data_IF_975902228854
#
_entry.id   IF_975902228854
#
_cell.length_a   1.000
_cell.length_b   1.000
_cell.length_c   1.000
_cell.angle_alpha   90.00
_cell.angle_beta   90.00
_cell.angle_gamma   90.00
#
_symmetry.space_group_name_H-M   'P 1'
#
loop_
_entity.id
_entity.type
_entity.pdbx_description
1 polymer ?
#
# COMPACT_ATOMS: atom_id res chain seq x y z
N UNK A 1 -5.52 -30.22 52.47
CA UNK A 1 -5.66 -29.61 53.17
C UNK A 1 -6.02 -27.84 52.29
N UNK A 2 -6.98 -26.89 52.31
CA UNK A 2 -8.52 -26.81 53.13
C UNK A 2 -8.73 -25.84 52.68
N UNK A 3 -9.80 -25.37 51.68
CA UNK A 3 -10.37 -24.65 51.67
C UNK A 3 -11.66 -24.15 52.71
N UNK A 4 -11.70 -23.20 53.29
CA UNK A 4 -13.16 -22.75 53.19
C UNK A 4 -13.32 -21.05 52.98
N UNK A 5 -14.06 -20.53 52.70
CA UNK A 5 -15.76 -20.44 51.89
C UNK A 5 -16.53 -19.25 52.87
N UNK A 6 -17.17 -18.96 52.67
CA UNK A 6 -18.55 -18.18 53.22
C UNK A 6 -18.67 -16.81 53.22
N UNK A 7 -19.51 -16.40 52.66
CA UNK A 7 -20.07 -14.90 52.88
C UNK A 7 -21.21 -14.72 54.29
N UNK A 8 -21.85 -14.03 54.60
CA UNK A 8 -23.16 -13.34 54.79
C UNK A 8 -23.61 -11.89 55.29
N UNK A 9 -24.12 -11.24 53.64
CA UNK A 9 -25.64 -10.44 54.63
C UNK A 9 -25.68 -10.12 55.45
N UNK A 10 -26.06 -8.66 55.93
CA UNK A 10 -27.23 -7.78 56.14
C UNK A 10 -27.51 -6.78 56.58
N UNK A 11 -27.95 -5.87 56.58
CA UNK A 11 -29.91 -5.67 55.95
C UNK A 11 -30.12 -4.00 56.12
N UNK A 12 -31.72 -4.79 55.84
CA UNK A 12 -32.88 -4.32 56.26
C UNK A 12 -32.96 -2.23 55.70
N UNK A 13 -34.01 -1.86 54.41
CA UNK A 13 -35.27 -1.46 54.88
C UNK A 13 -35.79 -0.96 55.78
N UNK A 14 -36.50 0.13 56.44
CA UNK A 14 -38.18 0.65 55.29
C UNK A 14 -38.06 2.23 55.81
N UNK A 15 -39.38 2.86 55.00
CA UNK A 15 -40.51 2.66 54.76
C UNK A 15 -41.10 3.82 54.01
N UNK A 16 -42.21 3.51 53.53
CA UNK A 16 -43.51 4.30 53.35
C UNK A 16 -44.99 4.28 54.28
N UNK A 17 -45.69 4.96 54.16
CA UNK A 17 -46.45 4.83 53.35
C UNK A 17 -47.23 7.17 53.54
N UNK A 18 -48.42 7.33 53.09
CA UNK A 18 -49.54 6.55 52.26
C UNK A 18 -50.01 8.14 51.47
N UNK A 19 -50.64 7.95 50.80
CA UNK A 19 -52.40 8.33 50.65
C UNK A 19 -52.31 8.47 48.75
N UNK A 20 -54.30 8.49 48.92
CA UNK A 20 -54.93 8.36 47.99
C UNK A 20 -56.39 8.52 48.65
N UNK A 21 -58.02 8.35 47.57
CA UNK A 21 -57.80 8.89 46.16
C UNK A 21 -58.95 9.42 46.02
N UNK A 22 -59.40 9.81 44.62
CA UNK A 22 -60.51 9.53 44.14
C UNK A 22 -60.86 10.86 42.43
N UNK A 23 -61.62 10.45 42.15
CA UNK A 23 -62.50 10.60 40.85
C UNK A 23 -61.98 11.95 39.81
N UNK A 24 -63.02 11.76 39.01
CA UNK A 24 -63.83 11.33 37.81
C UNK A 24 -63.63 11.83 36.39
N UNK A 25 -64.02 10.45 35.90
CA UNK A 25 -64.05 10.76 34.11
C UNK A 25 -64.03 11.70 33.10
N UNK A 26 -63.85 11.43 32.15
CA UNK A 26 -64.98 11.01 30.72
C UNK A 26 -64.67 10.69 29.71
N UNK A 27 -65.24 10.08 29.06
CA UNK A 27 -65.24 9.12 27.79
C UNK A 27 -64.63 9.92 26.67
N UNK A 28 -63.87 9.35 25.62
CA UNK A 28 -63.73 9.79 24.41
C UNK A 28 -62.86 8.27 24.21
N UNK A 29 -62.74 7.88 22.61
CA UNK A 29 -62.82 6.70 22.29
C UNK A 29 -62.50 6.42 21.00
N UNK A 30 -61.49 5.82 20.55
CA UNK A 30 -61.13 5.37 19.16
C UNK A 30 -60.15 6.78 18.21
N UNK A 31 -59.12 6.74 17.96
CA UNK A 31 -58.47 5.80 16.86
C UNK A 31 -57.01 6.36 16.11
N UNK A 32 -56.03 5.24 16.45
CA UNK A 32 -54.79 5.33 15.79
C UNK A 32 -53.81 3.98 16.08
N UNK A 33 -54.26 3.02 16.10
CA UNK A 33 -53.68 1.74 16.01
C UNK A 33 -53.70 1.33 14.23
N UNK A 34 -52.77 2.29 13.56
CA UNK A 34 -52.26 2.11 11.88
C UNK A 34 -51.28 2.72 11.61
N UNK A 35 -50.13 2.81 12.58
CA UNK A 35 -48.76 4.09 12.72
C UNK A 35 -47.76 3.26 12.74
N UNK A 36 -47.70 1.83 13.01
CA UNK A 36 -46.50 0.74 13.82
C UNK A 36 -46.13 -0.06 12.82
N UNK A 37 -46.29 -0.12 11.20
CA UNK A 37 -45.32 -1.15 10.24
C UNK A 37 -45.13 -0.39 9.57
N UNK A 38 -44.57 0.79 9.30
CA UNK A 38 -43.43 1.57 8.63
C UNK A 38 -42.17 1.61 9.02
N UNK A 39 -41.73 0.94 10.37
CA UNK A 39 -40.25 0.46 10.98
C UNK A 39 -39.76 -0.84 11.04
N UNK A 40 -40.24 -1.60 10.04
CA UNK A 40 -39.27 -2.23 9.47
C UNK A 40 -38.14 -1.48 9.17
N UNK A 41 -36.77 -1.94 9.63
CA UNK A 41 -35.49 -1.15 9.06
C UNK A 41 -35.59 -1.80 7.62
N UNK A 42 -35.78 -0.96 6.35
CA UNK A 42 -35.18 -1.75 5.05
C UNK A 42 -34.20 -2.09 5.15
N UNK A 43 -34.07 -3.80 5.03
CA UNK A 43 -32.74 -4.64 5.07
C UNK A 43 -32.21 -4.29 4.12
N UNK A 44 -31.20 -3.13 3.73
CA UNK A 44 -29.90 -2.96 2.88
C UNK A 44 -29.51 -4.37 3.00
N UNK A 45 -30.06 -5.20 1.52
CA UNK A 45 -29.61 -6.24 1.28
C UNK A 45 -27.92 -6.24 0.91
N UNK A 46 -27.53 -6.97 1.68
CA UNK A 46 -25.89 -7.07 1.48
C UNK A 46 -25.77 -7.27 0.35
N UNK A 47 -25.22 -5.86 -1.05
CA UNK A 47 -25.45 -6.34 -2.61
C UNK A 47 -24.87 -6.76 -3.08
N UNK A 48 -23.64 -7.62 -2.40
CA UNK A 48 -22.75 -9.20 -3.27
C UNK A 48 -23.05 -9.81 -1.59
N UNK A 49 -22.69 -10.77 -2.11
CA UNK A 49 -22.33 -12.34 -0.92
C UNK A 49 -21.57 -11.89 -0.06
N UNK A 50 -21.09 -11.97 0.83
CA UNK A 50 -19.56 -12.27 1.81
C UNK A 50 -18.61 -12.84 0.57
N UNK A 51 -16.87 -12.37 1.01
CA UNK A 51 -16.04 -12.83 0.45
C UNK A 51 -15.71 -14.59 0.57
N UNK A 52 -16.48 -14.99 1.78
CA UNK A 52 -16.50 -15.90 2.44
C UNK A 52 -17.45 -17.04 2.28
N UNK A 53 -18.27 -16.39 1.10
CA UNK A 53 -19.84 -17.36 0.69
C UNK A 53 -19.22 -18.55 -0.33
N UNK A 54 -19.05 -19.35 -0.14
CA UNK A 54 -18.56 -20.60 -1.26
C UNK A 54 -18.44 -20.38 -2.77
N UNK A 55 -17.88 -20.51 -3.84
CA UNK A 55 -17.63 -19.76 -4.61
C UNK A 55 -18.54 -21.04 -5.96
N UNK A 56 -18.77 -22.12 -5.10
CA UNK A 56 -19.54 -22.98 -6.01
C UNK A 56 -21.59 -23.07 -5.58
N UNK A 57 -21.79 -22.19 -5.10
CA UNK A 57 -23.04 -21.25 -5.14
C UNK A 57 -23.49 -21.09 -6.52
N UNK A 58 -24.73 -21.49 -6.65
CA UNK A 58 -25.81 -21.04 -7.75
C UNK A 58 -25.66 -19.32 -8.20
N UNK A 59 -25.26 -18.57 -8.77
CA UNK A 59 -25.38 -17.19 -8.68
C UNK A 59 -26.99 -16.62 -8.60
N UNK A 60 -27.32 -17.67 -9.20
CA UNK A 60 -29.05 -17.11 -9.67
C UNK A 60 -29.91 -17.46 -7.96
N UNK A 61 -29.53 -17.83 -7.11
CA UNK A 61 -30.16 -18.50 -6.14
C UNK A 61 -29.33 -17.17 -4.77
N UNK A 62 -28.39 -16.44 -5.09
CA UNK A 62 -27.88 -14.93 -4.89
C UNK A 62 -28.02 -14.35 -5.46
N UNK A 63 -29.63 -14.33 -6.27
CA UNK A 63 -30.03 -12.96 -6.55
C UNK A 63 -29.16 -12.65 -7.91
N UNK A 64 -28.22 -12.96 -8.23
CA UNK A 64 -27.39 -12.22 -9.40
C UNK A 64 -28.46 -12.32 -10.53
N UNK A 65 -27.47 -11.39 -11.27
CA UNK A 65 -27.97 -11.55 -13.18
C UNK A 65 -26.76 -11.71 -13.58
N UNK A 66 -26.82 -12.84 -14.88
CA UNK A 66 -25.30 -12.92 -15.60
C UNK A 66 -25.42 -11.95 -16.72
N UNK A 67 -24.18 -11.57 -17.43
CA UNK A 67 -24.11 -10.76 -18.49
C UNK A 67 -22.97 -11.53 -19.16
N UNK A 68 -22.70 -12.23 -19.70
CA UNK A 68 -21.96 -13.23 -20.51
C UNK A 68 -21.20 -12.20 -21.63
N UNK A 69 -19.74 -12.64 -21.35
CA UNK A 69 -19.01 -11.96 -22.19
C UNK A 69 -17.91 -12.42 -23.05
N UNK A 70 -17.78 -12.09 -24.41
CA UNK A 70 -16.72 -12.42 -24.95
C UNK A 70 -15.39 -11.82 -24.94
N UNK A 71 -15.00 -12.13 -24.28
CA UNK A 71 -13.68 -11.49 -23.22
C UNK A 71 -13.10 -12.45 -22.35
N UNK A 72 -12.20 -13.06 -22.68
CA UNK A 72 -11.03 -13.78 -22.07
C UNK A 72 -10.52 -12.58 -20.85
N UNK A 73 -10.60 -13.18 -19.05
CA UNK A 73 -9.70 -12.67 -18.11
C UNK A 73 -8.67 -13.52 -17.48
N UNK A 74 -7.74 -13.98 -18.32
CA UNK A 74 -6.50 -14.65 -18.25
C UNK A 74 -5.40 -14.31 -17.29
N UNK A 75 -5.42 -12.28 -17.79
CA UNK A 75 -4.27 -11.99 -17.02
C UNK A 75 -3.93 -10.38 -17.57
N UNK A 76 -3.17 -10.24 -18.26
CA UNK A 76 -2.59 -8.52 -18.21
C UNK A 76 -2.92 -8.43 -19.81
N UNK A 77 -3.51 -6.91 -19.70
CA UNK A 77 -4.73 -6.54 -20.90
C UNK A 77 -4.97 -5.26 -21.11
N UNK A 78 -4.99 -5.24 -22.35
CA UNK A 78 -6.00 -3.49 -22.13
C UNK A 78 -7.27 -3.10 -22.72
N UNK A 79 -7.82 -2.73 -21.86
CA UNK A 79 -9.37 -2.72 -22.21
C UNK A 79 -10.22 -1.77 -22.26
N UNK A 80 -11.23 -1.20 -22.81
CA UNK A 80 -12.00 -0.15 -23.30
C UNK A 80 -12.51 0.40 -21.76
N UNK A 81 -12.36 1.73 -21.23
CA UNK A 81 -13.01 2.18 -20.16
C UNK A 81 -14.31 2.71 -21.07
N UNK A 82 -14.66 3.55 -19.32
CA UNK A 82 -16.20 3.84 -19.59
C UNK A 82 -16.14 5.69 -20.53
N UNK A 83 -14.87 5.96 -20.18
CA UNK A 83 -14.74 7.30 -20.88
C UNK A 83 -13.39 7.80 -22.13
N UNK A 84 -13.94 6.49 -22.78
CA UNK A 84 -13.07 5.76 -24.00
C UNK A 84 -11.38 5.51 -23.78
N UNK A 85 -10.93 5.57 -22.24
CA UNK A 85 -9.47 5.30 -22.16
C UNK A 85 -9.33 4.11 -22.68
N UNK A 86 -7.92 3.79 -22.14
CA UNK A 86 -7.24 2.87 -22.15
C UNK A 86 -7.20 2.19 -20.55
N UNK A 87 -7.98 1.19 -20.33
CA UNK A 87 -7.33 0.83 -18.97
C UNK A 87 -6.98 -0.67 -19.26
N UNK A 88 -5.70 -0.82 -18.07
CA UNK A 88 -4.73 -1.62 -18.23
C UNK A 88 -5.18 -2.97 -16.75
N UNK A 89 -5.99 -3.84 -17.77
CA UNK A 89 -6.82 -4.95 -17.26
C UNK A 89 -5.34 -5.82 -16.72
N UNK A 90 -5.42 -6.54 -15.03
CA UNK A 90 -4.11 -7.32 -14.18
C UNK A 90 -5.00 -8.14 -13.83
N UNK A 91 -4.33 -9.18 -13.34
CA UNK A 91 -4.48 -10.31 -12.49
C UNK A 91 -5.56 -9.75 -11.37
N UNK A 92 -4.54 -8.81 -10.39
CA UNK A 92 -5.47 -8.21 -9.49
C UNK A 92 -6.43 -7.08 -9.97
N UNK A 93 -7.64 -7.53 -8.95
CA UNK A 93 -9.01 -6.29 -9.05
C UNK A 93 -8.77 -5.52 -8.72
N UNK A 94 -8.01 -4.75 -7.52
CA UNK A 94 -7.04 -3.97 -6.94
C UNK A 94 -5.88 -3.80 -6.51
N UNK A 95 -4.95 -3.17 -7.36
CA UNK A 95 -3.47 -3.58 -7.73
C UNK A 95 -2.88 -1.66 -7.00
N UNK A 96 -2.01 -1.50 -6.26
CA UNK A 96 -0.85 -0.73 -6.36
C UNK A 96 0.16 -0.91 -6.92
N UNK A 97 0.69 0.14 -7.94
CA UNK A 97 1.68 0.63 -9.19
C UNK A 97 3.54 -0.40 -8.48
N UNK A 98 3.94 -0.56 -8.23
CA UNK A 98 5.58 -0.93 -8.31
C UNK A 98 6.67 0.56 -8.06
N UNK A 99 5.89 0.78 -9.22
CA UNK A 99 7.45 1.80 -10.07
C UNK A 99 7.27 3.34 -10.28
N UNK A 100 5.57 3.91 -9.91
CA UNK A 100 5.93 5.36 -10.30
C UNK A 100 4.90 5.61 -9.45
N UNK A 101 3.52 5.29 -9.80
CA UNK A 101 1.94 5.77 -9.38
C UNK A 101 1.50 5.14 -8.15
N UNK A 102 1.61 6.00 -6.88
CA UNK A 102 0.87 5.39 -5.78
C UNK A 102 -0.55 5.01 -5.84
N UNK A 103 -1.53 5.72 -6.64
CA UNK A 103 -2.48 5.53 -6.26
C UNK A 103 -3.26 3.95 -6.55
N UNK A 104 -4.32 3.34 -5.99
CA UNK A 104 -4.34 2.11 -6.32
C UNK A 104 -6.02 2.00 -7.38
N UNK A 105 -5.39 1.38 -7.88
CA UNK A 105 -6.35 1.27 -9.26
C UNK A 105 -7.53 -0.17 -8.82
N UNK A 106 -8.55 0.20 -9.97
CA UNK A 106 -9.93 -0.60 -9.39
C UNK A 106 -10.16 -0.77 -10.80
N UNK A 107 -9.53 -1.32 -11.77
CA UNK A 107 -9.88 -1.56 -13.55
C UNK A 107 -11.29 -2.39 -13.63
N UNK A 108 -11.60 -3.14 -13.04
CA UNK A 108 -12.85 -3.27 -12.77
C UNK A 108 -13.85 -2.65 -12.95
N UNK A 109 -14.05 -1.21 -12.13
CA UNK A 109 -14.83 -0.24 -11.85
C UNK A 109 -14.84 0.68 -13.66
N UNK A 110 -13.48 0.59 -13.91
CA UNK A 110 -12.86 2.01 -15.07
C UNK A 110 -14.13 1.34 -16.69
N UNK A 111 -13.51 0.28 -16.79
CA UNK A 111 -14.09 -0.85 -17.74
C UNK A 111 -14.91 -0.57 -19.03
N UNK A 112 -15.46 0.10 -19.23
CA UNK A 112 -17.13 -0.11 -20.26
C UNK A 112 -17.12 -1.29 -20.83
N UNK A 113 -17.87 -2.55 -19.78
CA UNK A 113 -18.43 -4.09 -20.31
C UNK A 113 -19.22 -4.24 -21.22
N UNK A 114 -20.28 -3.05 -21.40
CA UNK A 114 -20.99 -3.09 -22.43
C UNK A 114 -20.64 -3.48 -24.10
N UNK A 115 -19.47 -3.51 -24.19
CA UNK A 115 -18.29 -3.61 -25.71
C UNK A 115 -18.25 -4.79 -25.78
N UNK A 116 -17.88 -5.73 -24.60
CA UNK A 116 -17.39 -7.08 -24.55
C UNK A 116 -18.56 -7.72 -24.50
N UNK A 117 -19.79 -7.56 -24.44
CA UNK A 117 -21.10 -8.51 -24.51
C UNK A 117 -21.63 -9.60 -25.45
N UNK A 118 -21.12 -10.89 -24.80
CA UNK A 118 -21.34 -12.13 -25.66
C UNK A 118 -22.57 -11.92 -26.38
N UNK A 119 -22.30 -12.37 -27.97
CA UNK A 119 -23.70 -12.77 -28.96
C UNK A 119 -24.40 -13.84 -27.96
N UNK A 120 -25.96 -14.06 -28.47
CA UNK A 120 -26.43 -15.18 -28.10
C UNK A 120 -26.25 -16.15 -29.04
N UNK A 121 -25.73 -17.43 -27.80
CA UNK A 121 -25.48 -18.62 -28.31
C UNK A 121 -23.77 -19.11 -28.65
N UNK A 122 -23.12 -17.91 -28.31
CA UNK A 122 -21.31 -17.96 -28.11
C UNK A 122 -21.31 -18.25 -26.78
N UNK A 123 -19.92 -19.36 -26.87
CA UNK A 123 -19.44 -19.35 -25.46
C UNK A 123 -18.60 -17.62 -24.59
N UNK A 124 -19.17 -18.27 -23.36
CA UNK A 124 -18.53 -16.89 -22.78
C UNK A 124 -17.73 -17.49 -21.85
N UNK A 125 -16.08 -17.02 -21.67
CA UNK A 125 -15.02 -16.76 -21.48
C UNK A 125 -14.93 -16.12 -20.36
N UNK A 126 -15.71 -15.46 -20.29
CA UNK A 126 -16.17 -14.94 -18.63
C UNK A 126 -17.81 -14.50 -18.52
N UNK A 127 -18.32 -14.72 -17.43
CA UNK A 127 -19.56 -14.22 -16.78
C UNK A 127 -19.43 -13.23 -15.94
N UNK A 128 -20.01 -11.65 -15.94
CA UNK A 128 -20.01 -10.70 -14.76
C UNK A 128 -21.46 -10.85 -14.04
N UNK A 129 -21.42 -11.58 -12.69
CA UNK A 129 -22.60 -11.51 -11.90
C UNK A 129 -22.60 -10.29 -11.18
N UNK A 130 -23.93 -9.71 -11.41
CA UNK A 130 -24.15 -8.57 -11.04
C UNK A 130 -25.85 -8.31 -10.55
N UNK A 131 -25.54 -7.69 -9.30
CA UNK A 131 -26.86 -7.53 -8.35
C UNK A 131 -27.52 -6.87 -8.91
N UNK A 132 -29.05 -6.65 -8.14
CA UNK A 132 -29.96 -6.04 -9.09
C UNK A 132 -30.15 -4.49 -9.28
N UNK A 133 -29.30 -3.95 -8.66
CA UNK A 133 -28.67 -2.47 -8.90
C UNK A 133 -27.67 -2.32 -10.29
N UNK A 134 -26.93 -3.68 -10.46
CA UNK A 134 -26.22 -3.17 -11.48
C UNK A 134 -24.45 -3.44 -11.01
N UNK A 135 -24.31 -3.51 -9.47
CA UNK A 135 -23.18 -3.55 -9.01
C UNK A 135 -22.64 -5.00 -9.44
N UNK A 136 -20.99 -5.11 -9.60
CA UNK A 136 -20.26 -6.38 -10.09
C UNK A 136 -20.20 -7.30 -8.83
N UNK A 137 -21.04 -8.10 -8.43
CA UNK A 137 -20.87 -8.89 -7.43
C UNK A 137 -19.77 -10.40 -7.55
N UNK A 138 -19.58 -10.96 -8.54
CA UNK A 138 -18.62 -12.14 -9.13
C UNK A 138 -18.76 -11.81 -10.48
N UNK A 139 -16.84 -12.60 -10.84
CA UNK A 139 -16.67 -12.79 -12.01
C UNK A 139 -16.75 -14.34 -11.99
N UNK A 140 -17.23 -14.90 -13.13
CA UNK A 140 -16.78 -15.74 -13.67
C UNK A 140 -15.90 -16.32 -14.32
N UNK A 141 -14.82 -17.13 -14.62
CA UNK A 141 -13.80 -17.49 -15.35
C UNK A 141 -14.09 -18.73 -16.40
N UNK A 142 -14.07 -18.49 -17.57
CA UNK A 142 -14.08 -20.03 -18.48
C UNK A 142 -12.74 -19.76 -19.46
N UNK A 143 -11.62 -20.88 -19.64
CA UNK A 143 -11.07 -20.90 -20.93
C UNK A 143 -11.51 -22.17 -21.67
N UNK A 144 -11.18 -21.87 -23.00
CA UNK A 144 -11.91 -22.74 -24.09
C UNK A 144 -10.67 -23.76 -24.86
N UNK A 145 -10.73 -24.60 -23.51
CA UNK A 145 -9.53 -26.17 -23.84
C UNK A 145 -10.15 -26.95 -25.13
N UNK A 146 -9.50 -27.33 -26.16
CA UNK A 146 -9.52 -27.98 -27.50
C UNK A 146 -11.39 -27.87 -27.92
N UNK A 147 -11.55 -26.82 -27.74
CA UNK A 147 -13.10 -26.65 -28.27
C UNK A 147 -14.11 -26.83 -26.93
N UNK A 148 -14.13 -27.36 -25.59
CA UNK A 148 -14.40 -27.13 -25.02
C UNK A 148 -14.18 -26.38 -23.92
N UNK A 149 -15.44 -25.71 -23.26
CA UNK A 149 -15.20 -24.65 -22.39
C UNK A 149 -15.30 -25.45 -21.03
N UNK A 150 -13.93 -24.75 -20.12
CA UNK A 150 -13.80 -25.53 -18.75
C UNK A 150 -13.75 -24.29 -18.00
N UNK A 151 -13.83 -24.70 -16.77
CA UNK A 151 -14.16 -23.71 -15.54
C UNK A 151 -12.68 -22.99 -15.45
N UNK A 152 -12.59 -21.74 -14.72
CA UNK A 152 -11.45 -21.20 -14.92
C UNK A 152 -10.87 -20.49 -13.38
N UNK A 153 -12.35 -21.14 -12.38
CA UNK A 153 -12.27 -20.30 -11.37
C UNK A 153 -12.92 -18.82 -11.41
N UNK A 154 -12.98 -17.83 -10.43
CA UNK A 154 -13.49 -16.51 -10.68
C UNK A 154 -12.48 -15.40 -9.66
N UNK A 155 -14.19 -14.69 -9.81
CA UNK A 155 -13.72 -13.66 -8.37
C UNK A 155 -15.01 -13.38 -7.56
N UNK A 156 -15.18 -13.00 -6.43
CA UNK A 156 -16.14 -12.15 -5.41
C UNK A 156 -15.66 -10.85 -4.98
N UNK A 157 -16.26 -10.19 -5.06
CA UNK A 157 -15.86 -8.44 -4.53
C UNK A 157 -17.26 -8.50 -3.59
N UNK A 158 -16.24 -7.38 -2.39
CA UNK A 158 -17.06 -6.70 -1.74
C UNK A 158 -17.36 -5.21 -2.33
N UNK A 159 -17.63 -4.59 -1.15
CA UNK A 159 -18.04 -2.89 -1.29
C UNK A 159 -18.25 -2.50 -0.03
N UNK A 160 -18.26 -1.23 0.17
CA UNK A 160 -18.15 -1.26 1.81
C UNK A 160 -19.63 0.17 1.73
N UNK A 161 -19.86 0.36 2.48
CA UNK A 161 -21.24 0.74 3.11
C UNK A 161 -21.62 2.37 2.49
N UNK A 162 -20.33 3.14 1.48
CA UNK A 162 -21.04 3.74 0.38
C UNK A 162 -21.13 3.49 -0.82
N UNK A 163 -20.89 2.09 -1.29
CA UNK A 163 -20.86 1.26 -2.42
C UNK A 163 -19.88 1.50 -3.10
N UNK A 164 -18.45 1.62 -2.83
CA UNK A 164 -17.04 1.52 -3.31
C UNK A 164 -16.65 0.04 -2.98
N UNK A 165 -15.88 -0.33 -4.16
CA UNK A 165 -15.27 -1.76 -4.46
C UNK A 165 -13.67 -0.93 -3.27
N UNK A 166 -14.26 -2.55 -2.07
CA UNK A 166 -13.63 -2.29 -0.86
C UNK A 166 -12.53 -3.80 -0.64
N UNK A 167 -13.03 -4.69 -1.43
CA UNK A 167 -12.46 -5.66 -1.28
C UNK A 167 -12.50 -7.04 -2.49
N UNK A 168 -11.78 -8.19 -2.85
CA UNK A 168 -11.79 -8.70 -3.52
C UNK A 168 -11.32 -10.47 -3.12
N UNK A 169 -12.06 -11.54 -3.47
CA UNK A 169 -11.11 -13.34 -3.18
C UNK A 169 -11.18 -13.59 -4.40
N UNK A 170 -10.27 -13.98 -5.48
CA UNK A 170 -9.74 -14.70 -5.98
C UNK A 170 -9.97 -16.68 -5.93
N UNK A 171 -10.79 -16.61 -6.78
CA UNK A 171 -11.02 -18.77 -6.20
C UNK A 171 -10.18 -19.71 -7.63
N UNK A 172 -9.89 -20.69 -7.63
CA UNK A 172 -9.22 -21.36 -8.74
C UNK A 172 -10.62 -22.30 -9.18
N UNK A 173 -9.78 -22.83 -9.85
CA UNK A 173 -10.97 -23.94 -10.59
C UNK A 173 -11.45 -25.10 -9.67
N UNK A 174 -11.00 -25.42 -9.05
CA UNK A 174 -11.10 -25.93 -7.82
C UNK A 174 -12.39 -25.48 -6.75
N UNK A 175 -12.74 -24.30 -6.92
CA UNK A 175 -13.06 -23.67 -6.14
C UNK A 175 -12.75 -22.94 -4.70
N UNK A 176 -11.29 -23.15 -4.56
CA UNK A 176 -10.42 -22.42 -3.59
C UNK A 176 -9.95 -21.40 -3.60
N UNK A 177 -10.21 -20.89 -2.69
CA UNK A 177 -9.19 -19.28 -2.14
C UNK A 177 -7.81 -19.11 -2.59
N UNK A 178 -7.32 -18.57 -3.47
CA UNK A 178 -6.32 -18.19 -4.32
C UNK A 178 -5.72 -17.31 -3.99
N UNK A 179 -6.27 -15.96 -3.38
CA UNK A 179 -6.09 -14.98 -2.99
C UNK A 179 -6.94 -13.88 -2.54
N UNK A 180 -7.09 -12.89 -1.76
CA UNK A 180 -7.67 -11.85 -1.68
C UNK A 180 -7.27 -10.21 -1.90
N UNK A 181 -7.75 -9.07 -1.34
CA UNK A 181 -7.23 -8.11 -1.49
C UNK A 181 -8.24 -7.18 -0.97
N UNK A 182 -8.26 -6.35 -0.18
CA UNK A 182 -8.86 -5.18 0.54
C UNK A 182 -8.24 -3.52 0.85
N UNK A 183 -9.22 -2.79 1.03
CA UNK A 183 -9.14 -1.09 1.11
C UNK A 183 -9.37 -0.62 2.39
N UNK A 184 -8.58 -0.20 3.13
CA UNK A 184 -9.36 0.68 4.23
C UNK A 184 -9.05 1.89 3.69
N UNK A 185 -10.45 2.68 3.73
CA UNK A 185 -10.71 3.97 3.41
C UNK A 185 -10.99 4.59 5.09
N UNK A 186 -10.64 5.71 5.25
CA UNK A 186 -11.45 6.69 6.95
C UNK A 186 -12.45 7.15 6.04
N UNK A 187 -13.36 8.02 7.75
CA UNK A 187 -14.34 8.66 7.45
C UNK A 187 -14.70 9.30 6.03
N UNK A 188 -13.67 10.24 5.78
CA UNK A 188 -14.32 10.49 4.41
C UNK A 188 -14.10 10.26 2.84
N UNK A 189 -13.34 8.48 2.89
CA UNK A 189 -13.75 7.91 1.93
C UNK A 189 -12.48 7.98 1.74
N UNK A 190 -11.18 8.51 1.91
CA UNK A 190 -9.53 8.34 1.24
C UNK A 190 -8.81 7.19 1.83
N UNK A 191 -8.04 6.34 0.82
CA UNK A 191 -7.92 5.63 1.69
C UNK A 191 -6.46 5.61 2.26
N UNK A 192 -6.78 4.80 3.05
CA UNK A 192 -5.30 4.82 4.22
C UNK A 192 -4.32 3.44 4.00
N UNK A 193 -5.30 2.40 3.01
CA UNK A 193 -4.54 1.52 3.36
C UNK A 193 -4.49 -0.04 2.02
N UNK A 194 -4.63 -0.32 1.70
CA UNK A 194 -4.61 -1.88 0.65
C UNK A 194 -3.68 -2.92 1.25
N UNK A 195 -4.18 -3.62 1.40
CA UNK A 195 -4.04 -5.23 1.91
C UNK A 195 -3.80 -6.12 0.52
N UNK A 196 -2.93 -7.09 0.90
CA UNK A 196 -2.88 -8.30 -0.03
C UNK A 196 -3.31 -9.48 0.88
N UNK A 197 -3.49 -10.82 -0.10
CA UNK A 197 -3.61 -12.13 0.86
C UNK A 197 -4.83 -12.11 1.58
N UNK A 198 -4.98 -11.06 2.72
CA UNK A 198 -6.47 -11.41 3.36
C UNK A 198 -7.18 -10.35 3.83
N UNK A 199 -7.92 -10.52 4.25
CA UNK A 199 -8.77 -9.19 4.78
C UNK A 199 -9.29 -8.81 6.12
N UNK A 200 -9.34 -10.33 6.75
CA UNK A 200 -9.56 -10.63 8.28
C UNK A 200 -8.45 -10.16 9.90
N UNK A 201 -7.73 -10.09 9.51
CA UNK A 201 -6.42 -10.26 10.19
C UNK A 201 -5.49 -9.05 9.74
N UNK A 202 -4.58 -9.45 11.08
CA UNK A 202 -3.49 -8.63 10.90
C UNK A 202 -2.63 -8.72 9.56
N UNK A 203 -2.58 -7.31 8.90
CA UNK A 203 -2.53 -7.49 7.15
C UNK A 203 -0.85 -8.01 7.17
N UNK A 204 -0.91 -9.01 6.70
CA UNK A 204 1.27 -9.26 6.14
C UNK A 204 1.61 -8.85 4.97
N UNK A 205 0.84 -8.00 4.31
CA UNK A 205 1.63 -7.26 3.00
C UNK A 205 0.50 -6.03 2.78
N UNK A 206 1.05 -4.96 3.41
CA UNK A 206 0.40 -3.74 3.23
C UNK A 206 1.17 -2.81 2.37
N UNK A 207 -0.04 -1.91 1.62
CA UNK A 207 0.76 -0.45 1.37
C UNK A 207 -0.09 0.48 1.94
N UNK A 208 0.52 1.52 2.80
CA UNK A 208 0.00 2.40 3.19
C UNK A 208 -0.10 3.98 2.89
N UNK A 209 -1.13 4.83 2.97
CA UNK A 209 -1.23 5.83 2.43
C UNK A 209 -1.49 6.92 3.21
N UNK A 210 -0.72 7.53 3.82
CA UNK A 210 -0.34 8.27 4.94
C UNK A 210 -0.60 10.08 4.45
N UNK A 211 -1.55 10.80 5.06
CA UNK A 211 -2.53 11.72 4.88
C UNK A 211 -2.38 12.56 6.02
N UNK A 212 -1.94 13.95 5.71
CA UNK A 212 -2.04 15.28 6.76
C UNK A 212 -3.69 15.22 7.27
N UNK A 213 -4.12 16.13 7.71
CA UNK A 213 -5.15 16.46 8.65
C UNK A 213 -5.75 17.43 7.20
N UNK A 214 -5.46 17.87 6.85
CA UNK A 214 -5.83 18.41 5.81
C UNK A 214 -6.40 17.73 4.10
N UNK A 215 -6.30 16.47 4.31
CA UNK A 215 -6.26 15.07 3.55
C UNK A 215 -5.40 15.03 2.42
N UNK A 216 -4.11 15.82 2.63
CA UNK A 216 -3.33 15.59 1.48
C UNK A 216 -1.97 14.16 1.65
N UNK A 217 -1.88 13.79 0.63
CA UNK A 217 -1.20 12.35 0.52
C UNK A 217 0.24 12.79 0.81
N UNK A 218 1.04 12.62 1.71
CA UNK A 218 2.24 13.29 2.47
C UNK A 218 3.09 12.03 1.46
N UNK A 219 2.76 10.84 2.01
CA UNK A 219 3.49 9.29 1.72
C UNK A 219 2.99 8.10 1.74
N UNK A 220 3.58 7.62 0.76
CA UNK A 220 3.27 6.06 0.68
C UNK A 220 4.16 4.94 1.33
N UNK A 221 4.23 3.64 2.42
CA UNK A 221 4.60 3.29 2.73
C UNK A 221 4.51 1.78 1.99
N UNK A 222 5.14 1.04 1.14
CA UNK A 222 4.55 -0.49 0.74
C UNK A 222 5.92 -1.36 1.66
N UNK A 223 5.12 -2.12 1.78
CA UNK A 223 5.36 -2.99 3.34
C UNK A 223 5.44 -4.88 2.85
N UNK A 224 5.21 -4.92 1.03
CA UNK A 224 4.94 -5.87 0.85
C UNK A 224 5.80 -7.03 0.79
N UNK A 225 7.29 -6.24 0.85
CA UNK A 225 8.34 -6.98 1.18
C UNK A 225 8.84 -7.18 2.56
N UNK A 226 8.21 -7.26 3.47
CA UNK A 226 8.38 -6.63 4.81
C UNK A 226 8.32 -5.50 5.06
N UNK A 227 9.11 -5.44 6.48
CA UNK A 227 9.59 -4.26 7.23
C UNK A 227 11.21 -4.32 6.23
N UNK A 228 11.94 -5.31 6.59
CA UNK A 228 13.39 -5.37 5.85
C UNK A 228 13.81 -4.97 4.29
N UNK A 229 12.24 -5.04 3.51
CA UNK A 229 12.16 -4.65 2.29
C UNK A 229 11.12 -3.60 2.00
N UNK A 230 11.02 -2.46 3.09
CA UNK A 230 9.46 -1.27 2.98
C UNK A 230 10.80 -0.68 2.40
N UNK A 231 9.69 -0.15 1.14
CA UNK A 231 9.53 1.56 0.34
C UNK A 231 8.99 2.67 0.75
N UNK A 232 9.34 3.66 1.37
CA UNK A 232 8.68 4.95 0.71
C UNK A 232 8.57 5.71 -0.03
N UNK A 233 7.42 6.26 -0.23
CA UNK A 233 7.63 7.26 -1.17
C UNK A 233 6.95 8.63 -0.77
N UNK A 234 7.64 9.71 -0.44
CA UNK A 234 7.74 10.81 0.06
C UNK A 234 7.30 11.57 -0.55
N UNK A 235 6.16 12.89 -0.52
CA UNK A 235 5.61 13.67 -1.65
C UNK A 235 5.93 15.26 -1.40
N UNK A 236 5.80 15.64 -2.54
CA UNK A 236 5.66 17.11 -2.24
C UNK A 236 4.10 17.56 -1.79
N UNK A 237 3.88 18.95 -1.74
CA UNK A 237 2.58 19.30 -1.54
C UNK A 237 1.68 19.23 -3.02
N UNK A 238 2.07 19.31 -4.53
CA UNK A 238 1.64 18.92 -5.59
C UNK A 238 1.29 17.75 -6.02
N UNK A 239 1.70 16.15 -4.98
CA UNK A 239 1.78 15.26 -4.97
C UNK A 239 2.65 14.88 -6.02
N UNK A 240 3.51 15.42 -6.64
CA UNK A 240 4.90 15.38 -6.71
C UNK A 240 5.75 14.55 -6.36
N UNK A 241 6.77 13.36 -6.58
CA UNK A 241 7.65 12.60 -5.93
C UNK A 241 8.95 13.51 -4.74
N UNK A 242 8.67 13.35 -4.13
CA UNK A 242 9.92 14.06 -3.39
C UNK A 242 11.21 13.43 -3.03
N UNK A 243 10.71 12.39 -2.71
CA UNK A 243 11.86 11.27 -2.42
C UNK A 243 11.35 9.95 -2.46
N UNK A 244 12.35 9.11 -2.79
CA UNK A 244 12.05 7.29 -2.09
C UNK A 244 13.10 7.01 -1.03
N UNK A 245 12.38 6.24 -0.14
CA UNK A 245 13.51 5.62 0.97
C UNK A 245 13.10 4.70 1.01
N UNK A 246 14.19 3.63 1.30
CA UNK A 246 14.87 2.02 0.91
C UNK A 246 15.27 1.48 1.80
N UNK A 247 15.28 0.28 2.37
CA UNK A 247 16.02 -0.36 3.62
C UNK A 247 17.36 -0.94 2.55
N UNK A 248 18.15 -1.62 3.14
CA UNK A 248 19.49 -2.96 2.70
C UNK A 248 19.89 -3.30 3.83
N UNK A 249 20.59 -4.67 3.68
CA UNK A 249 21.30 -4.84 5.10
C UNK A 249 22.61 -3.97 4.75
N UNK A 250 23.26 -4.23 5.98
CA UNK A 250 24.10 -3.31 6.06
C UNK A 250 25.32 -4.70 6.34
N UNK A 251 26.46 -4.23 5.13
CA UNK A 251 27.62 -5.40 4.73
C UNK A 251 28.37 -5.50 6.49
N UNK A 252 28.45 -4.78 6.86
CA UNK A 252 29.38 -4.50 8.16
C UNK A 252 28.66 -4.95 9.28
N UNK A 253 27.48 -5.30 9.30
CA UNK A 253 26.57 -5.22 10.71
C UNK A 253 25.43 -6.40 10.32
N UNK A 254 25.57 -7.53 10.26
CA UNK A 254 24.58 -8.57 9.31
C UNK A 254 23.39 -8.96 9.55
N UNK A 255 23.04 -8.25 11.33
CA UNK A 255 21.53 -7.79 11.54
C UNK A 255 20.53 -6.42 11.49
N UNK A 256 21.71 -5.00 10.60
CA UNK A 256 21.53 -4.37 10.82
C UNK A 256 21.08 -3.68 9.23
N UNK A 257 19.44 -2.97 9.18
CA UNK A 257 19.66 -2.25 8.12
C UNK A 257 20.32 -1.11 7.87
N UNK A 258 20.96 -0.72 6.79
CA UNK A 258 21.16 0.60 6.52
C UNK A 258 19.25 1.45 5.43
N UNK A 259 19.66 2.25 6.27
CA UNK A 259 18.39 3.33 5.24
C UNK A 259 18.41 4.34 4.57
N UNK A 260 18.10 4.80 3.75
CA UNK A 260 18.72 5.73 2.67
C UNK A 260 17.47 6.02 1.77
N UNK A 261 17.88 7.84 1.85
CA UNK A 261 16.78 8.63 0.14
C UNK A 261 17.99 7.65 -1.03
N UNK A 262 17.06 7.25 -1.92
CA UNK A 262 17.31 6.18 -3.49
C UNK A 262 18.02 7.90 -4.13
N UNK A 263 19.24 8.01 -4.08
CA UNK A 263 19.75 9.14 -5.73
C UNK A 263 18.58 8.91 -6.92
N UNK A 264 18.14 10.23 -7.40
CA UNK A 264 17.65 9.95 -9.25
C UNK A 264 18.46 9.09 -10.07
N UNK A 265 19.33 9.57 -9.63
CA UNK A 265 20.49 8.73 -11.11
C UNK A 265 20.54 7.48 -10.76
N UNK A 266 20.56 6.12 -11.71
CA UNK A 266 20.33 5.18 -11.03
C UNK A 266 21.98 4.38 -11.96
N UNK A 267 23.03 5.24 -12.54
CA UNK A 267 24.14 4.62 -12.94
C UNK A 267 25.23 4.52 -12.39
N UNK A 268 25.12 5.05 -11.09
CA UNK A 268 26.19 4.73 -10.04
C UNK A 268 26.49 3.63 -9.36
N UNK A 269 27.33 3.40 -8.67
CA UNK A 269 27.20 2.42 -7.47
C UNK A 269 26.73 3.24 -6.23
N UNK A 270 25.28 2.80 -5.78
CA UNK A 270 24.85 3.66 -4.53
C UNK A 270 25.92 3.06 -3.06
N UNK A 271 26.83 3.41 -2.52
CA UNK A 271 27.56 3.36 -0.90
C UNK A 271 26.67 4.08 -0.73
N UNK A 272 26.19 3.32 0.55
CA UNK A 272 25.29 3.99 1.87
C UNK A 272 26.37 3.59 3.27
N UNK A 273 26.47 4.90 4.04
CA UNK A 273 27.17 5.33 5.10
C UNK A 273 26.71 5.69 6.05
N UNK A 274 26.76 5.12 7.03
CA UNK A 274 25.85 5.30 8.71
C UNK A 274 26.05 6.57 8.84
N UNK A 275 24.82 7.35 9.29
CA UNK A 275 24.80 8.70 9.89
C UNK A 275 26.28 8.95 11.07
N UNK A 276 27.07 9.82 10.87
CA UNK A 276 28.60 10.16 11.42
C UNK A 276 29.47 8.86 11.68
N UNK A 277 29.33 8.32 10.42
CA UNK A 277 30.48 7.36 10.31
C UNK A 277 31.71 7.69 9.00
N UNK A 278 32.82 7.40 8.62
CA UNK A 278 33.41 6.94 7.86
C UNK A 278 32.82 6.67 6.85
N UNK A 279 33.03 6.40 5.53
CA UNK A 279 32.42 5.74 4.32
C UNK A 279 33.67 4.92 4.82
N UNK A 280 33.49 3.48 4.27
CA UNK A 280 34.93 2.03 3.97
C UNK A 280 34.30 1.56 3.22
N UNK A 281 35.66 1.90 2.27
CA UNK A 281 35.80 1.20 0.92
C UNK A 281 37.47 0.41 0.95
N UNK A 282 37.21 -0.62 0.58
CA UNK A 282 38.53 -1.42 0.11
C UNK A 282 38.55 -1.28 -1.28
N UNK A 283 39.91 -1.00 -1.53
CA UNK A 283 40.60 -1.00 -2.71
C UNK A 283 41.39 -1.99 -2.99
N UNK A 284 42.11 -2.60 -1.38
CA UNK A 284 43.13 -3.65 -1.90
C UNK A 284 44.47 -3.20 -2.08
N UNK A 285 44.59 -1.71 -2.11
CA UNK A 285 45.82 -1.17 -2.59
C UNK A 285 46.46 -0.40 -1.70
N UNK A 286 46.99 -0.15 -0.95
CA UNK A 286 47.51 0.82 0.44
C UNK A 286 48.15 2.16 -0.21
N UNK A 287 48.71 3.63 0.47
CA UNK A 287 48.69 4.64 -0.36
C UNK A 287 48.18 5.00 -1.54
N UNK A 288 47.12 4.39 -1.84
CA UNK A 288 46.44 4.55 -3.11
C UNK A 288 45.75 6.33 -2.92
N UNK A 289 45.88 7.44 -3.47
CA UNK A 289 44.79 8.98 -3.80
C UNK A 289 43.33 8.52 -4.22
N UNK A 290 42.46 8.97 -2.77
CA UNK A 290 40.94 8.97 -2.94
C UNK A 290 40.93 10.37 -2.86
N UNK A 291 39.67 11.01 -3.55
CA UNK A 291 39.14 12.07 -3.52
C UNK A 291 37.56 12.12 -3.54
N UNK A 292 36.97 12.68 -2.69
CA UNK A 292 35.54 13.27 -2.84
C UNK A 292 35.23 14.62 -3.50
N UNK A 293 34.60 14.80 -4.29
CA UNK A 293 34.29 15.96 -5.27
C UNK A 293 32.86 16.19 -5.15
N UNK A 294 32.54 17.36 -5.69
CA UNK A 294 30.81 17.51 -5.67
C UNK A 294 31.03 18.14 -7.38
N UNK A 295 29.87 17.79 -8.50
CA UNK A 295 29.72 17.78 -9.55
C UNK A 295 28.90 18.93 -9.78
N UNK A 296 28.44 19.34 -10.32
CA UNK A 296 27.52 20.56 -11.39
C UNK A 296 26.36 19.93 -10.98
N UNK A 297 25.27 20.62 -10.92
CA UNK A 297 23.87 20.08 -11.24
C UNK A 297 23.12 19.94 -12.46
N UNK A 298 23.35 20.20 -13.53
CA UNK A 298 23.68 20.31 -15.24
C UNK A 298 24.20 19.32 -15.45
N UNK A 299 25.29 18.78 -14.61
CA UNK A 299 26.29 17.73 -15.44
C UNK A 299 26.37 16.29 -15.10
N UNK A 300 25.23 16.08 -14.92
CA UNK A 300 24.50 14.27 -14.52
C UNK A 300 23.00 14.41 -15.09
N UNK A 301 22.54 15.00 -15.88
CA UNK A 301 21.69 14.61 -16.80
C UNK A 301 21.86 14.18 -18.19
N UNK A 302 20.77 12.75 -18.16
CA UNK A 302 21.37 11.62 -19.38
C UNK A 302 22.21 10.88 -19.84
N UNK A 303 23.78 12.22 -19.91
CA UNK A 303 24.71 11.67 -20.14
C UNK A 303 25.74 11.43 -18.67
N UNK A 304 26.23 10.64 -18.07
CA UNK A 304 27.26 11.06 -17.14
C UNK A 304 28.70 11.35 -17.48
N UNK A 305 29.09 11.47 -18.71
CA UNK A 305 30.04 11.19 -18.89
C UNK A 305 31.36 12.42 -18.85
N UNK A 306 30.07 13.63 -19.00
CA UNK A 306 30.89 14.89 -18.19
C UNK A 306 31.55 15.30 -16.68
N UNK A 307 30.68 14.31 -15.88
CA UNK A 307 30.81 14.05 -14.69
C UNK A 307 32.23 13.60 -14.35
N UNK A 308 33.06 12.90 -15.08
CA UNK A 308 34.05 12.29 -15.07
C UNK A 308 35.43 13.32 -15.23
N UNK A 309 34.91 13.96 -15.82
CA UNK A 309 35.95 15.31 -16.19
C UNK A 309 36.73 15.89 -14.72
N UNK A 310 38.04 16.09 -14.68
CA UNK A 310 38.32 16.86 -13.31
C UNK A 310 38.09 17.77 -13.50
N UNK A 311 37.56 18.99 -14.88
CA UNK A 311 37.61 20.08 -14.91
C UNK A 311 36.46 20.93 -14.37
N UNK A 312 35.47 19.75 -14.12
CA UNK A 312 33.57 20.23 -13.63
C UNK A 312 34.33 19.68 -12.08
N UNK A 313 34.89 19.32 -11.52
CA UNK A 313 34.43 18.82 -10.19
C UNK A 313 35.43 19.46 -9.29
N UNK A 314 34.60 19.71 -8.06
CA UNK A 314 34.94 20.45 -7.02
C UNK A 314 35.52 19.72 -5.89
N UNK A 315 36.86 19.89 -5.86
CA UNK A 315 36.96 18.69 -4.96
C UNK A 315 37.26 19.07 -3.19
N UNK A 316 36.02 18.40 -2.83
CA UNK A 316 35.64 18.71 -1.11
C UNK A 316 36.61 18.26 -0.11
N UNK A 317 37.31 17.32 -0.31
CA UNK A 317 38.52 16.79 0.41
C UNK A 317 39.13 15.40 -0.70
N UNK A 318 40.18 15.14 0.03
CA UNK A 318 41.03 14.10 -0.68
C UNK A 318 42.12 13.65 0.42
N UNK A 319 42.70 12.30 0.27
CA UNK A 319 43.67 11.73 1.01
C UNK A 319 44.11 10.16 0.25
N UNK A 320 44.67 9.41 1.18
CA UNK A 320 45.38 8.19 0.58
C UNK A 320 44.80 7.02 1.77
N UNK A 321 44.79 5.94 0.62
CA UNK A 321 44.13 4.73 1.16
C UNK A 321 45.07 4.06 2.71
N UNK A 322 44.22 3.51 3.37
CA UNK A 322 45.35 3.33 4.83
C UNK A 322 45.83 1.40 4.86
N UNK A 323 46.75 1.30 5.52
CA UNK A 323 47.53 0.32 5.17
C UNK A 323 46.78 -1.08 5.30
N UNK A 324 45.71 -1.52 4.98
CA UNK A 324 45.12 -2.08 4.21
C UNK A 324 44.03 -1.95 3.09
N UNK A 325 44.46 -0.85 2.29
CA UNK A 325 43.94 -0.54 1.02
C UNK A 325 42.79 0.26 1.35
N UNK A 326 42.16 0.53 2.33
CA UNK A 326 40.73 1.19 2.65
C UNK A 326 40.59 2.25 2.87
N UNK A 327 39.74 3.29 2.09
CA UNK A 327 39.39 4.68 2.43
C UNK A 327 38.64 4.75 3.57
N UNK A 328 39.32 5.26 4.30
CA UNK A 328 38.84 5.92 5.83
C UNK A 328 39.05 7.63 5.80
N UNK A 329 37.66 7.89 6.08
CA UNK A 329 38.23 9.68 6.57
C UNK A 329 38.65 10.15 8.17
N UNK A 330 39.34 10.96 8.26
CA UNK A 330 39.71 11.56 9.68
C UNK A 330 38.59 11.93 10.12
N UNK A 331 38.65 11.69 11.70
CA UNK A 331 37.28 12.51 12.80
C UNK A 331 37.29 13.39 12.10
N UNK A 332 38.24 14.75 11.64
CA UNK A 332 37.46 16.00 10.98
C UNK A 332 36.83 16.08 9.45
N UNK A 333 36.95 14.89 9.00
CA UNK A 333 36.34 15.33 7.89
C UNK A 333 35.22 14.25 7.53
N UNK A 334 34.55 13.40 8.50
CA UNK A 334 33.41 12.50 8.80
C UNK A 334 32.14 13.95 8.55
N UNK A 335 32.12 15.34 9.48
CA UNK A 335 30.85 16.02 10.02
C UNK A 335 30.87 16.71 8.46
N UNK A 336 32.26 17.27 7.80
CA UNK A 336 32.31 18.22 6.60
C UNK A 336 31.51 16.77 5.49
N UNK A 337 31.79 16.17 5.54
CA UNK A 337 31.80 14.53 4.70
C UNK A 337 29.71 14.67 4.59
N UNK A 338 29.32 14.18 5.71
CA UNK A 338 27.71 13.73 6.00
C UNK A 338 27.50 15.72 5.56
N UNK A 339 27.83 16.83 5.65
CA UNK A 339 27.26 18.11 5.43
C UNK A 339 27.18 17.95 3.66
N UNK A 340 27.94 17.83 3.00
CA UNK A 340 28.53 17.81 1.85
C UNK A 340 27.29 16.70 1.19
N UNK A 341 26.84 15.65 1.70
CA UNK A 341 25.64 14.62 1.15
C UNK A 341 24.34 15.33 1.24
N UNK A 342 24.21 16.26 2.08
CA UNK A 342 23.11 16.40 2.64
C UNK A 342 22.98 17.49 1.62
N UNK A 343 23.93 18.85 1.32
CA UNK A 343 23.56 20.07 0.97
C UNK A 343 23.79 19.63 -0.72
N UNK A 344 24.49 18.85 -1.25
CA UNK A 344 23.93 18.65 -2.70
C UNK A 344 23.94 17.08 -2.54
N UNK A 345 22.27 16.83 -2.53
CA UNK A 345 22.54 14.74 -2.60
C UNK A 345 22.46 14.51 -4.13
N UNK A 346 22.65 13.48 -4.36
CA UNK A 346 23.10 12.68 -5.49
C UNK A 346 24.08 13.82 -6.30
N UNK A 347 24.79 14.50 -5.88
CA UNK A 347 25.82 15.66 -6.59
C UNK A 347 27.42 15.26 -5.83
N UNK A 348 27.42 14.47 -5.25
CA UNK A 348 28.64 14.55 -4.02
C UNK A 348 29.12 12.78 -4.08
N UNK A 349 30.44 13.06 -5.35
CA UNK A 349 30.86 10.92 -5.45
C UNK A 349 32.44 10.81 -4.88
N UNK A 350 32.36 9.68 -4.56
CA UNK A 350 34.00 9.10 -4.12
C UNK A 350 34.77 8.79 -4.81
N UNK A 351 35.45 9.07 -5.68
CA UNK A 351 36.49 8.55 -6.30
C UNK A 351 37.18 7.88 -5.52
N UNK A 352 37.46 6.50 -5.61
CA UNK A 352 38.74 5.43 -5.25
C UNK A 352 39.90 5.31 -6.16
N UNK A 353 39.96 5.39 -7.00
CA UNK A 353 40.97 5.55 -8.35
C UNK A 353 40.07 6.92 -9.50
N UNK A 354 40.99 6.74 -10.56
CA UNK A 354 40.16 7.55 -11.44
C UNK A 354 39.24 7.26 -12.46
N UNK A 355 39.26 5.56 -12.58
CA UNK A 355 37.88 5.22 -13.11
C UNK A 355 36.99 4.07 -12.70
N UNK A 356 36.92 4.42 -11.13
CA UNK A 356 35.81 4.11 -9.84
C UNK A 356 35.25 5.16 -9.08
N UNK A 357 34.55 5.04 -8.73
CA UNK A 357 33.54 5.75 -8.17
C UNK A 357 32.49 5.18 -7.63
N UNK A 358 31.84 5.90 -6.53
CA UNK A 358 30.68 5.61 -5.76
C UNK A 358 29.75 6.57 -5.65
N UNK A 359 28.75 6.69 -5.34
CA UNK A 359 28.08 7.91 -4.99
C UNK A 359 27.31 7.48 -3.62
N UNK A 360 28.12 8.60 -2.87
CA UNK A 360 27.87 7.81 -1.03
C UNK A 360 26.36 8.53 -0.67
N UNK A 361 25.67 8.17 0.39
CA UNK A 361 24.30 8.87 0.47
C UNK A 361 24.54 8.37 2.12
N UNK A 362 23.99 9.21 2.97
CA UNK A 362 23.69 9.14 4.43
C UNK A 362 22.82 8.53 4.75
N UNK A 363 22.89 7.41 5.52
CA UNK A 363 22.64 6.41 5.95
C UNK A 363 21.24 7.39 6.95
N UNK A 364 19.61 7.27 6.99
CA UNK A 364 18.64 8.02 8.04
C UNK A 364 19.28 6.59 9.33
N UNK A 365 18.98 7.73 10.57
CA UNK A 365 19.04 7.03 11.97
C UNK A 365 17.52 6.32 11.95
N UNK A 366 17.76 5.29 12.87
CA UNK A 366 16.73 3.88 13.14
C UNK A 366 15.56 4.94 13.22
N UNK A 367 15.70 5.91 14.37
CA UNK A 367 14.69 6.84 14.78
C UNK A 367 13.79 7.71 14.20
N UNK A 368 14.55 8.11 13.09
CA UNK A 368 14.11 8.77 11.79
C UNK A 368 13.65 7.62 10.76
N UNK A 369 14.08 5.96 10.30
CA UNK A 369 13.87 5.37 9.89
C UNK A 369 11.98 4.84 10.27
N UNK A 370 11.88 4.66 11.72
CA UNK A 370 10.67 3.88 11.81
C UNK A 370 9.54 5.03 12.13
N UNK A 371 9.83 6.42 12.21
CA UNK A 371 9.16 7.49 12.15
C UNK A 371 8.61 7.55 10.44
N UNK A 372 9.49 7.23 9.67
CA UNK A 372 9.02 7.53 8.21
C UNK A 372 8.14 6.27 7.95
N UNK A 373 8.26 4.96 8.58
CA UNK A 373 7.64 3.44 8.44
C UNK A 373 6.46 3.62 8.91
N UNK A 374 6.05 4.18 9.54
CA UNK A 374 5.02 4.65 10.88
C UNK A 374 4.01 4.88 10.05
N UNK A 375 2.40 4.43 9.85
CA UNK A 375 1.73 4.85 8.70
C UNK A 375 0.55 5.69 10.12
N UNK A 376 0.60 5.53 11.26
CA UNK A 376 -0.02 6.86 12.41
C UNK A 376 0.81 7.95 12.13
N UNK A 377 2.03 8.08 11.73
CA UNK A 377 2.70 9.76 11.61
C UNK A 377 2.31 10.23 10.59
N UNK A 378 1.25 11.37 11.05
CA UNK A 378 1.17 12.30 10.31
C UNK A 378 1.44 13.71 9.47
N UNK A 379 3.06 13.50 10.50
CA UNK A 379 4.12 14.68 10.33
C UNK A 379 4.38 14.88 8.54
N UNK A 380 4.53 15.37 8.07
CA UNK A 380 5.60 15.68 6.86
C UNK A 380 6.60 15.30 6.47
N UNK A 381 7.85 15.78 7.76
CA UNK A 381 9.07 15.55 8.05
C UNK A 381 8.77 14.25 8.55
N UNK A 382 8.59 13.28 8.40
CA UNK A 382 8.82 11.78 9.54
C UNK A 382 10.06 11.49 8.74
N UNK A 383 10.55 11.41 7.51
CA UNK A 383 11.32 10.96 7.25
C UNK A 383 12.69 11.32 7.30
N UNK A 384 12.56 12.43 8.04
CA UNK A 384 14.10 13.78 7.94
C UNK A 384 14.72 13.48 9.50
#
# INVERSE_FOLDING_TARGET
MADPMFDPRCASLPATPASRPLATGHKMALALTAALLALAPTLSRAACPPLTAPFNTDPTAEGLRAQPLALLLDGEGILLGLRGERVPARAELISVANDGDPTPRFWTEDVDWRVYTSAAGQPATAVLQRDADGRLCRIDRNEIVRGRLLDAGGYRLAYDAQGRLSAYAEFSPGHHLVRQACVARDAHGAIRAVYADQCDATPTRPVYFVRSEAGQLLRTIDLRAGTAGAVVRDLNADGTLRAVYRSRPDPDRPDALLTYAVPPSKADRVLVVPAGASPIVTTEIPDEPWRVVRVPADTLDDDALPSWDPAVQTVLMQGRSNAQGQVVLTPEQIAPFHQALRETPGRVFLYVHDMTRFLPVTALGDKTWQACIDPSRRDAQACE
#
